data_IF_278345528635
#
_entry.id   IF_278345528635
#
_cell.length_a   1.000
_cell.length_b   1.000
_cell.length_c   1.000
_cell.angle_alpha   90.00
_cell.angle_beta   90.00
_cell.angle_gamma   90.00
#
_symmetry.space_group_name_H-M   'P 1'
#
loop_
_entity.id
_entity.type
_entity.pdbx_description
1 polymer ?
#
# COMPACT_ATOMS: atom_id res chain seq x y z
N UNK A 1 2.54 -13.89 21.28
CA UNK A 1 2.25 -13.39 19.54
C UNK A 1 2.75 -11.45 20.21
N UNK A 2 3.48 -11.51 19.92
CA UNK A 2 4.51 -10.01 19.00
C UNK A 2 3.73 -8.96 19.09
N UNK A 3 3.00 -7.91 20.47
CA UNK A 3 2.73 -6.87 20.29
C UNK A 3 3.72 -5.89 19.54
N UNK A 4 5.19 -6.00 19.09
CA UNK A 4 5.91 -5.23 18.45
C UNK A 4 5.57 -4.90 17.05
N UNK A 5 5.13 -5.68 16.53
CA UNK A 5 4.42 -5.79 14.92
C UNK A 5 3.51 -5.27 14.97
N UNK A 6 3.28 -4.39 15.81
CA UNK A 6 1.61 -3.52 15.47
C UNK A 6 1.58 -2.22 15.34
N UNK A 7 3.32 -1.77 15.67
CA UNK A 7 3.61 -0.35 15.44
C UNK A 7 4.42 -0.12 14.44
N UNK A 8 4.88 -0.25 13.50
CA UNK A 8 5.94 -0.23 12.48
C UNK A 8 5.42 0.14 11.02
N UNK A 9 6.40 0.48 10.43
CA UNK A 9 6.36 0.27 8.49
C UNK A 9 5.92 -1.42 8.48
N UNK A 10 5.09 -1.73 7.54
CA UNK A 10 5.06 -3.04 7.03
C UNK A 10 5.58 -3.72 6.20
N UNK A 11 6.74 -4.36 5.52
CA UNK A 11 7.11 -4.76 4.46
C UNK A 11 6.55 -5.61 3.46
N UNK A 12 6.14 -6.08 2.37
CA UNK A 12 6.09 -7.05 1.63
C UNK A 12 6.91 -7.16 0.49
N UNK A 13 7.86 -8.78 0.55
CA UNK A 13 8.66 -8.91 -0.40
C UNK A 13 7.39 -9.28 -1.84
N UNK A 14 7.68 -8.39 -3.23
CA UNK A 14 7.01 -8.85 -4.32
C UNK A 14 7.32 -10.31 -4.59
N UNK A 15 6.29 -10.32 -5.69
CA UNK A 15 6.47 -11.65 -6.22
C UNK A 15 7.14 -11.62 -7.93
N UNK A 16 6.76 -10.16 -8.31
CA UNK A 16 7.16 -9.74 -9.26
C UNK A 16 7.68 -8.17 -8.97
N UNK A 17 9.24 -7.98 -8.85
CA UNK A 17 9.65 -6.85 -9.10
C UNK A 17 9.65 -5.90 -10.65
N UNK A 18 9.32 -4.45 -10.19
CA UNK A 18 9.32 -3.73 -10.78
C UNK A 18 10.12 -2.75 -10.93
N UNK A 19 10.08 -1.35 -12.27
CA UNK A 19 11.47 -1.02 -11.79
C UNK A 19 11.37 0.57 -11.37
N UNK A 20 11.61 1.52 -10.81
CA UNK A 20 11.07 2.69 -10.42
C UNK A 20 12.22 3.57 -10.26
N UNK A 21 12.54 4.67 -11.23
CA UNK A 21 13.88 5.06 -11.75
C UNK A 21 15.00 4.38 -11.95
N UNK A 22 14.83 3.42 -12.86
CA UNK A 22 16.11 2.37 -13.11
C UNK A 22 16.53 1.37 -12.08
N UNK A 23 15.86 2.00 -11.06
CA UNK A 23 16.11 0.75 -9.71
C UNK A 23 14.96 -0.38 -9.74
N UNK A 24 15.70 -1.38 -9.84
CA UNK A 24 14.81 -2.63 -9.18
C UNK A 24 13.96 -2.76 -7.92
N UNK A 25 12.57 -2.74 -7.65
CA UNK A 25 11.92 -3.03 -6.46
C UNK A 25 11.71 -4.26 -6.36
N UNK A 26 12.26 -5.58 -5.72
CA UNK A 26 11.56 -6.33 -5.11
C UNK A 26 11.12 -6.57 -3.44
N UNK A 27 10.51 -5.47 -3.03
CA UNK A 27 10.57 -5.29 -1.60
C UNK A 27 9.73 -3.60 -1.57
N UNK A 28 8.52 -3.80 -1.02
CA UNK A 28 7.78 -2.74 -0.93
C UNK A 28 7.66 -2.30 0.72
N UNK A 29 8.02 -0.95 0.83
CA UNK A 29 7.69 -0.40 2.38
C UNK A 29 6.09 0.15 2.75
N UNK A 30 5.27 -0.01 2.84
CA UNK A 30 4.23 0.72 3.72
C UNK A 30 4.39 0.80 4.83
N UNK A 31 4.25 2.31 5.03
CA UNK A 31 4.70 3.06 6.14
C UNK A 31 2.58 3.16 6.57
N UNK A 32 2.55 3.49 7.99
CA UNK A 32 1.42 3.34 8.98
C UNK A 32 0.44 4.71 8.20
N UNK A 33 -0.62 4.09 7.84
CA UNK A 33 -1.15 5.77 7.31
C UNK A 33 -1.91 6.71 8.47
N UNK A 34 -1.89 8.28 8.36
CA UNK A 34 -2.14 9.13 9.43
C UNK A 34 -3.55 9.66 9.19
N UNK A 35 -4.15 9.67 10.04
CA UNK A 35 -5.57 10.53 9.80
C UNK A 35 -5.51 11.60 8.24
N UNK A 36 -4.28 12.41 8.49
CA UNK A 36 -4.58 12.65 6.87
C UNK A 36 -4.77 12.38 5.74
N UNK A 37 -4.23 10.84 5.52
CA UNK A 37 -3.94 9.85 4.55
C UNK A 37 -5.98 9.01 4.18
N UNK A 38 -6.24 8.89 5.41
CA UNK A 38 -7.15 8.57 5.35
C UNK A 38 -8.49 9.47 5.14
N UNK A 39 -8.02 10.95 5.19
CA UNK A 39 -8.79 12.05 5.10
C UNK A 39 -9.43 11.99 3.61
N UNK A 40 -7.65 12.27 2.78
CA UNK A 40 -7.42 12.22 1.73
C UNK A 40 -7.91 11.04 0.96
N UNK A 41 -7.82 9.82 1.19
CA UNK A 41 -7.87 8.81 0.35
C UNK A 41 -9.82 8.95 0.42
N UNK A 42 -10.71 9.25 0.83
CA UNK A 42 -11.83 9.50 1.11
C UNK A 42 -12.75 10.85 0.12
N UNK A 43 -11.62 11.35 -0.31
CA UNK A 43 -11.57 12.76 -1.49
C UNK A 43 -11.29 12.23 -2.94
N UNK A 44 -10.91 10.91 -2.55
CA UNK A 44 -9.95 10.63 -3.65
C UNK A 44 -11.48 10.35 -4.66
N UNK A 45 -11.91 10.58 -6.18
CA UNK A 45 -13.07 10.30 -7.15
C UNK A 45 -12.36 8.89 -7.04
N UNK A 46 -14.01 8.15 -7.47
CA UNK A 46 -13.69 7.03 -8.50
C UNK A 46 -13.89 5.89 -7.23
N UNK A 47 -13.62 4.50 -7.42
CA UNK A 47 -14.34 2.81 -6.82
C UNK A 47 -13.38 2.98 -5.72
N UNK A 48 -13.65 1.92 -5.27
CA UNK A 48 -12.92 0.94 -3.99
C UNK A 48 -11.12 0.92 -4.35
N UNK A 49 -11.29 0.22 -5.77
CA UNK A 49 -9.76 0.31 -6.16
C UNK A 49 -9.13 1.57 -6.34
N UNK A 50 -9.39 2.53 -7.29
CA UNK A 50 -8.84 3.80 -6.93
C UNK A 50 -8.31 4.30 -5.67
N UNK A 51 -9.27 4.33 -4.49
CA UNK A 51 -9.19 4.94 -3.32
C UNK A 51 -7.43 3.35 -2.72
N UNK A 52 -7.33 2.33 -2.90
CA UNK A 52 -6.67 1.62 -2.58
C UNK A 52 -5.67 2.08 -3.15
N UNK A 53 -5.28 2.13 -4.40
CA UNK A 53 -4.16 2.22 -5.25
C UNK A 53 -3.28 3.45 -4.96
N UNK A 54 -4.61 4.76 -4.66
CA UNK A 54 -3.83 6.13 -4.13
C UNK A 54 -3.23 5.80 -2.74
N UNK A 55 -3.86 4.92 -1.66
CA UNK A 55 -3.59 4.40 -0.43
C UNK A 55 -1.95 3.65 -0.50
N UNK A 56 -1.96 2.50 -1.74
CA UNK A 56 -0.79 2.14 -1.64
C UNK A 56 0.51 3.08 -1.80
N UNK A 57 0.34 3.86 -2.95
CA UNK A 57 1.23 5.02 -3.62
C UNK A 57 1.64 5.75 -2.34
N UNK A 58 0.55 6.14 -1.33
CA UNK A 58 0.78 7.50 -0.26
C UNK A 58 1.53 6.56 0.92
N UNK A 59 1.69 5.53 1.24
CA UNK A 59 2.14 4.51 1.89
C UNK A 59 3.57 3.68 1.34
N UNK A 60 3.62 3.80 0.22
CA UNK A 60 5.00 3.61 -0.09
C UNK A 60 5.93 4.50 -1.01
N UNK A 61 5.24 5.81 -0.79
CA UNK A 61 6.20 6.47 -1.27
C UNK A 61 6.42 7.31 -2.84
N UNK A 62 5.34 6.30 -3.76
CA UNK A 62 5.02 5.94 -5.14
C UNK A 62 4.21 6.57 -5.54
N UNK A 63 4.50 7.84 -6.81
CA UNK A 63 3.66 8.11 -7.88
C UNK A 63 2.66 7.06 -8.54
N UNK A 64 1.87 7.94 -8.90
CA UNK A 64 0.30 7.10 -9.60
C UNK A 64 0.92 6.11 -10.53
N UNK A 65 1.93 6.75 -11.75
CA UNK A 65 2.83 5.81 -12.55
C UNK A 65 3.20 4.75 -11.96
N UNK A 66 4.09 5.02 -11.22
CA UNK A 66 4.91 3.81 -10.27
C UNK A 66 4.06 2.80 -9.36
N UNK A 67 2.78 3.23 -8.95
CA UNK A 67 1.59 2.45 -8.41
C UNK A 67 1.19 1.22 -9.61
N UNK A 68 0.64 1.85 -11.46
CA UNK A 68 0.19 1.17 -12.00
C UNK A 68 1.41 -0.05 -12.54
N UNK A 69 2.88 0.05 -12.31
CA UNK A 69 4.08 -1.06 -12.71
C UNK A 69 3.40 -2.07 -11.40
N UNK A 70 3.08 -1.86 -10.35
CA UNK A 70 2.75 -2.74 -9.61
C UNK A 70 1.99 -4.15 -10.40
N UNK A 71 2.81 -5.36 -10.37
CA UNK A 71 2.24 -6.40 -10.95
C UNK A 71 0.63 -7.01 -10.26
N UNK A 72 0.00 -7.12 -11.38
CA UNK A 72 -1.30 -7.70 -10.85
C UNK A 72 -1.54 -8.68 -9.50
N UNK A 73 -0.77 -9.53 -10.29
CA UNK A 73 -0.27 -10.64 -8.91
C UNK A 73 0.17 -10.31 -7.45
N UNK A 74 0.66 -9.13 -7.35
CA UNK A 74 1.29 -8.24 -5.68
C UNK A 74 0.20 -7.75 -5.38
N UNK A 75 -0.70 -7.20 -6.05
CA UNK A 75 -2.05 -6.04 -5.76
C UNK A 75 -2.76 -6.68 -4.68
N UNK A 76 -3.37 -7.97 -4.18
CA UNK A 76 -4.22 -8.15 -3.50
C UNK A 76 -3.45 -8.41 -2.46
N UNK A 77 -1.99 -8.94 -2.39
CA UNK A 77 -1.16 -8.68 -0.73
C UNK A 77 -1.14 -7.67 -0.05
N UNK A 78 -0.26 -6.27 -1.55
CA UNK A 78 -0.59 -5.13 -0.87
C UNK A 78 -1.87 -4.59 -0.11
N UNK A 79 -3.04 -4.88 -0.62
CA UNK A 79 -4.74 -4.26 -0.20
C UNK A 79 -4.56 -4.50 1.05
N UNK A 80 -4.64 -6.32 1.37
CA UNK A 80 -5.01 -6.44 2.31
C UNK A 80 -4.10 -6.16 3.48
N UNK A 81 -2.51 -5.36 3.10
CA UNK A 81 -1.41 -5.36 4.12
C UNK A 81 -2.44 -3.63 4.59
N UNK A 82 -2.96 -2.69 3.56
CA UNK A 82 -3.61 -1.52 3.87
C UNK A 82 -4.60 -1.51 4.40
N UNK A 83 -5.63 -2.69 3.95
CA UNK A 83 -6.99 -2.70 4.99
C UNK A 83 -6.88 -2.95 6.16
N UNK A 84 -5.31 -3.87 6.80
CA UNK A 84 -5.04 -4.20 8.18
C UNK A 84 -4.78 -3.06 9.31
N UNK A 85 -4.76 -1.56 8.15
CA UNK A 85 -4.16 -0.31 8.50
C UNK A 85 -5.46 0.49 9.06
N UNK A 86 -6.59 -0.17 8.14
CA UNK A 86 -7.80 0.60 8.60
C UNK A 86 -8.82 0.14 9.33
N UNK A 87 -8.68 -0.90 9.78
CA UNK A 87 -9.19 -1.90 10.69
C UNK A 87 -10.99 -2.38 9.85
N UNK A 88 -10.67 -2.26 8.60
CA UNK A 88 -11.41 -3.02 8.20
C UNK A 88 -11.74 -4.97 8.25
N UNK A 89 -10.80 -5.31 8.50
CA UNK A 89 -9.96 -7.10 8.93
C UNK A 89 -10.49 -7.47 9.80
N UNK A 90 -11.81 -6.94 10.67
CA UNK A 90 -12.67 -6.94 11.69
C UNK A 90 -13.67 -7.08 12.16
N UNK A 91 -14.23 -7.70 11.29
CA UNK A 91 -15.51 -8.48 11.32
C UNK A 91 -15.52 -10.33 11.66
#
# INVERSE_FOLDING_TARGET
MDNAQIIGPRRLALAAPFTVNGLEVSELTLRRPKVADLRRMDAVKGGDLAKTLWMIGQLAGLSPQEVDEIDAGDLEAIAEVVAGFTGKGRD
#
